data_IF_551881501360
#
_entry.id   IF_551881501360
#
_cell.length_a   1.000
_cell.length_b   1.000
_cell.length_c   1.000
_cell.angle_alpha   90.00
_cell.angle_beta   90.00
_cell.angle_gamma   90.00
#
_symmetry.space_group_name_H-M   'P 1'
#
loop_
_entity.id
_entity.type
_entity.pdbx_description
1 polymer ?
#
# COMPACT_ATOMS: atom_id res chain seq x y z
N UNK A 1 17.05 18.88 -2.83
CA UNK A 1 17.05 18.02 -1.30
C UNK A 1 16.56 19.20 -0.32
N UNK A 2 15.55 18.87 0.63
CA UNK A 2 14.88 19.85 1.36
C UNK A 2 14.13 19.50 2.61
N UNK A 3 13.96 19.71 3.67
CA UNK A 3 13.47 19.17 5.26
C UNK A 3 11.55 20.20 5.71
N UNK A 4 10.76 19.32 5.92
CA UNK A 4 9.96 20.33 6.54
C UNK A 4 10.55 21.03 7.43
N UNK A 5 9.90 22.36 8.08
CA UNK A 5 9.38 23.42 8.78
C UNK A 5 9.06 22.48 10.20
N UNK A 6 9.59 23.09 11.31
CA UNK A 6 8.19 22.45 12.77
C UNK A 6 7.06 22.65 12.77
N UNK A 7 6.70 23.43 11.97
CA UNK A 7 4.87 24.14 11.81
C UNK A 7 4.29 23.08 11.17
N UNK A 8 4.69 22.11 10.29
CA UNK A 8 4.89 21.20 9.32
C UNK A 8 5.07 19.49 9.75
N UNK A 9 5.38 19.56 11.20
CA UNK A 9 6.01 18.50 11.37
C UNK A 9 4.97 17.32 11.70
N UNK A 10 3.82 17.33 11.68
CA UNK A 10 2.80 16.26 11.80
C UNK A 10 2.69 15.48 10.43
N UNK A 11 2.11 16.89 9.91
CA UNK A 11 1.64 16.14 7.63
C UNK A 11 1.95 17.42 7.26
N UNK A 12 2.47 16.96 5.64
CA UNK A 12 2.88 17.73 4.45
C UNK A 12 2.56 17.10 3.33
N UNK A 13 2.09 18.05 2.47
CA UNK A 13 1.78 17.38 1.13
C UNK A 13 2.87 17.49 0.12
N UNK A 14 4.06 18.03 0.14
CA UNK A 14 4.80 17.85 -0.74
C UNK A 14 6.32 16.81 -0.15
N UNK A 15 6.26 15.86 -0.75
CA UNK A 15 7.67 14.65 -0.30
C UNK A 15 9.19 15.39 0.20
N UNK A 16 9.14 15.31 1.04
CA UNK A 16 10.67 15.70 2.06
C UNK A 16 12.06 15.08 1.70
N UNK A 17 13.13 15.24 2.41
CA UNK A 17 13.93 14.23 2.95
C UNK A 17 13.45 13.21 4.01
N UNK A 18 12.34 13.62 5.17
CA UNK A 18 12.45 12.60 5.65
C UNK A 18 11.54 11.93 5.09
N UNK A 19 10.32 12.18 4.50
CA UNK A 19 9.28 10.61 3.68
C UNK A 19 10.34 10.14 2.39
N UNK A 20 11.29 10.66 2.11
CA UNK A 20 11.75 10.20 1.14
C UNK A 20 13.34 9.06 1.42
N UNK A 21 14.05 9.61 2.68
CA UNK A 21 14.66 8.95 2.90
C UNK A 21 14.28 7.90 4.25
N UNK A 22 13.29 8.42 5.50
CA UNK A 22 13.18 7.31 6.27
C UNK A 22 12.19 6.62 5.54
N UNK A 23 11.14 6.98 4.92
CA UNK A 23 9.58 6.24 4.26
C UNK A 23 9.67 4.98 3.72
N UNK A 24 11.00 5.42 2.65
CA UNK A 24 11.47 4.34 1.34
C UNK A 24 12.42 3.57 1.87
N UNK A 25 13.83 4.33 2.22
CA UNK A 25 15.11 3.46 1.98
C UNK A 25 14.88 2.28 2.97
N UNK A 26 14.42 1.80 4.10
CA UNK A 26 14.71 1.42 5.40
C UNK A 26 14.10 0.00 4.59
N UNK A 27 12.71 -0.09 3.86
CA UNK A 27 12.36 -1.12 3.01
C UNK A 27 13.39 -2.22 1.61
N UNK A 28 14.31 -1.19 0.99
CA UNK A 28 15.32 -1.64 0.46
C UNK A 28 16.48 -2.81 0.65
N UNK A 29 16.68 -3.02 2.01
CA UNK A 29 17.31 -3.73 2.46
C UNK A 29 16.95 -5.28 2.48
N UNK A 30 14.79 -5.02 2.36
CA UNK A 30 14.83 -6.21 1.97
C UNK A 30 14.75 -7.06 0.78
N UNK A 31 15.66 -8.09 0.48
CA UNK A 31 15.97 -8.33 -0.99
C UNK A 31 14.60 -8.29 -1.99
N UNK A 32 13.89 -9.33 -1.62
CA UNK A 32 12.38 -9.39 -2.14
C UNK A 32 11.76 -7.71 -2.72
N UNK A 33 11.41 -7.43 -1.89
CA UNK A 33 11.06 -5.29 -1.47
C UNK A 33 11.81 -4.37 -2.93
N UNK A 34 13.43 -5.07 -2.67
CA UNK A 34 14.25 -4.21 -3.70
C UNK A 34 14.03 -4.39 -5.33
N UNK A 35 13.97 -6.42 -5.44
CA UNK A 35 13.10 -6.79 -6.78
C UNK A 35 12.33 -6.36 -7.82
N UNK A 36 11.34 -6.18 -6.52
CA UNK A 36 9.78 -5.97 -6.60
C UNK A 36 10.36 -4.09 -6.85
N UNK A 37 10.52 -3.55 -6.52
CA UNK A 37 11.23 -2.20 -6.55
C UNK A 37 11.61 -1.26 -8.10
N UNK A 38 12.53 -2.61 -8.28
CA UNK A 38 13.66 -2.48 -10.04
C UNK A 38 12.50 -3.41 -10.58
N UNK A 39 11.53 -4.11 -10.63
CA UNK A 39 11.05 -4.69 -11.73
C UNK A 39 9.79 -3.89 -11.99
N UNK A 40 8.83 -2.56 -10.90
CA UNK A 40 8.07 -1.81 -10.97
C UNK A 40 9.09 -0.93 -11.98
N UNK A 41 10.34 -0.21 -11.51
CA UNK A 41 11.23 0.47 -12.49
C UNK A 41 11.07 0.21 -13.70
N UNK A 42 11.87 -1.14 -14.07
CA UNK A 42 11.56 -1.15 -15.22
C UNK A 42 10.42 -1.60 -16.16
N UNK A 43 9.11 -2.35 -15.23
CA UNK A 43 7.86 -2.04 -16.25
C UNK A 43 7.28 -0.55 -16.66
N UNK A 44 7.62 0.43 -15.86
CA UNK A 44 7.35 1.99 -16.30
C UNK A 44 7.35 2.40 -17.91
N UNK A 45 9.06 2.07 -18.23
CA UNK A 45 9.21 2.49 -19.70
C UNK A 45 8.17 1.62 -20.58
N UNK A 46 7.35 -0.06 -20.14
CA UNK A 46 6.45 -0.45 -21.26
C UNK A 46 5.02 0.47 -21.14
N UNK A 47 4.94 0.92 -19.60
CA UNK A 47 3.64 1.41 -19.48
C UNK A 47 3.48 2.77 -20.46
N UNK A 48 4.42 3.80 -20.23
CA UNK A 48 5.05 4.59 -21.04
C UNK A 48 4.48 4.56 -22.24
N UNK A 49 5.12 3.96 -22.98
CA UNK A 49 4.99 3.31 -24.56
C UNK A 49 3.45 3.25 -24.70
N UNK A 50 2.65 2.62 -23.54
CA UNK A 50 1.03 2.37 -23.41
C UNK A 50 0.35 2.95 -23.41
N UNK A 51 0.26 4.52 -22.59
CA UNK A 51 -0.39 5.51 -22.44
C UNK A 51 -0.91 4.69 -21.30
N UNK A 52 -0.47 3.98 -19.97
CA UNK A 52 -0.57 3.35 -19.45
C UNK A 52 0.06 3.83 -17.51
N UNK A 53 0.42 4.42 -17.79
CA UNK A 53 1.62 5.39 -16.32
C UNK A 53 0.75 5.33 -15.00
N UNK A 54 -0.68 6.02 -15.35
CA UNK A 54 -1.60 6.11 -14.33
C UNK A 54 -1.93 4.63 -13.41
N UNK A 55 -2.33 3.54 -14.09
CA UNK A 55 -1.80 2.38 -13.98
C UNK A 55 -1.00 1.48 -12.78
N UNK A 56 0.45 2.06 -13.36
CA UNK A 56 1.41 2.23 -12.78
C UNK A 56 1.57 2.81 -11.32
N UNK A 57 1.11 4.39 -11.34
CA UNK A 57 0.98 5.05 -10.58
C UNK A 57 0.22 4.83 -9.07
N UNK A 58 -1.41 4.11 -9.75
CA UNK A 58 -2.05 3.75 -8.60
C UNK A 58 -1.62 2.41 -7.48
N UNK A 59 -0.88 1.58 -8.78
CA UNK A 59 -0.14 0.48 -8.11
C UNK A 59 0.79 0.50 -7.05
N UNK A 60 1.85 2.12 -7.13
CA UNK A 60 2.75 2.05 -6.38
C UNK A 60 2.03 3.08 -5.19
N UNK A 61 1.08 4.19 -5.85
CA UNK A 61 0.14 3.98 -4.37
C UNK A 61 -0.11 3.45 -3.46
N UNK A 62 -0.98 2.37 -4.09
CA UNK A 62 -1.47 1.78 -2.92
C UNK A 62 -0.68 0.61 -2.69
N UNK A 63 0.64 0.37 -2.85
CA UNK A 63 1.86 -0.28 -1.95
C UNK A 63 2.91 0.19 -1.64
N UNK A 64 4.23 1.04 -2.17
CA UNK A 64 4.89 1.73 -1.59
C UNK A 64 4.77 2.82 -0.63
N UNK A 65 3.67 3.74 -1.17
CA UNK A 65 3.22 4.36 -0.24
C UNK A 65 2.66 4.31 0.99
N UNK A 66 1.10 3.53 0.87
CA UNK A 66 -0.10 3.21 1.54
C UNK A 66 -0.51 2.12 1.85
N UNK A 67 0.82 1.24 1.19
CA UNK A 67 0.93 -0.26 1.28
C UNK A 67 0.69 -1.09 3.33
N UNK A 68 -0.16 -1.69 3.62
CA UNK A 68 -0.42 -2.66 4.81
C UNK A 68 -0.01 -3.89 4.42
N UNK A 69 0.38 -4.74 5.61
CA UNK A 69 0.94 -5.95 5.50
C UNK A 69 0.38 -6.93 6.91
N UNK A 70 -0.63 -7.86 6.44
CA UNK A 70 -0.51 -9.09 7.31
C UNK A 70 0.19 -9.76 7.97
N UNK A 71 0.48 -9.75 9.28
CA UNK A 71 1.76 -10.93 10.41
C UNK A 71 1.19 -11.54 11.12
N UNK A 72 1.47 -12.93 10.89
CA UNK A 72 0.85 -13.24 12.51
C UNK A 72 0.88 -12.22 14.34
N UNK A 73 1.51 -11.43 14.45
CA UNK A 73 1.13 -10.34 14.76
C UNK A 73 0.05 -9.39 15.14
N UNK A 74 -0.83 -10.04 13.89
CA UNK A 74 -1.50 -8.31 13.63
C UNK A 74 -1.02 -7.69 12.17
N UNK A 75 -1.81 -6.67 11.80
CA UNK A 75 -1.53 -5.95 10.71
C UNK A 75 -0.52 -4.86 11.17
N UNK A 76 0.37 -4.73 10.07
CA UNK A 76 1.73 -3.68 10.17
C UNK A 76 1.49 -2.68 8.46
N UNK A 77 2.01 -1.80 8.82
CA UNK A 77 2.07 -0.89 7.87
C UNK A 77 3.82 -0.92 6.81
N UNK A 78 3.64 -0.72 6.16
CA UNK A 78 5.20 -0.60 5.12
C UNK A 78 5.17 0.37 4.08
N UNK A 79 3.54 1.30 3.73
CA UNK A 79 3.77 1.84 2.86
C UNK A 79 5.10 3.22 3.79
N UNK A 80 5.58 3.99 2.97
CA UNK A 80 6.24 5.16 3.17
C UNK A 80 5.58 6.06 3.70
N UNK A 81 4.61 7.01 3.01
CA UNK A 81 3.50 7.45 3.30
C UNK A 81 2.75 8.06 4.60
N UNK A 82 2.76 6.47 4.97
CA UNK A 82 2.28 6.17 6.40
C UNK A 82 3.57 5.98 7.08
N UNK A 83 4.59 5.55 6.90
CA UNK A 83 5.28 5.72 7.96
C UNK A 83 6.13 7.20 8.28
N UNK A 84 5.80 7.94 7.58
CA UNK A 84 6.71 9.35 7.72
C UNK A 84 5.22 10.24 8.02
N UNK A 85 4.30 9.86 8.39
CA UNK A 85 3.21 10.46 8.43
C UNK A 85 2.49 10.20 10.21
N UNK A 86 3.24 10.98 11.10
CA UNK A 86 2.18 10.81 12.48
C UNK A 86 0.51 10.12 12.47
N UNK A 87 -0.08 10.98 11.64
CA UNK A 87 -1.40 11.10 11.30
C UNK A 87 -2.32 9.74 10.84
N UNK A 88 -1.31 9.50 9.77
CA UNK A 88 -1.20 8.27 9.15
C UNK A 88 -1.42 7.04 10.35
N UNK A 89 -0.08 7.08 10.54
CA UNK A 89 -0.21 5.41 11.10
C UNK A 89 -1.50 5.55 12.19
N UNK A 90 -2.04 6.47 13.00
CA UNK A 90 -3.17 5.89 13.97
C UNK A 90 -4.42 5.74 12.70
N UNK A 91 -4.75 6.60 12.17
CA UNK A 91 -5.96 6.56 11.09
C UNK A 91 -5.46 4.87 10.38
N UNK A 92 -4.60 4.47 9.48
CA UNK A 92 -4.25 3.46 8.59
C UNK A 92 -4.20 1.82 9.76
N UNK A 93 -4.21 2.24 10.55
CA UNK A 93 -4.19 1.09 11.75
C UNK A 93 -5.90 0.65 12.52
N UNK A 94 -6.22 2.02 12.92
CA UNK A 94 -7.52 1.76 14.12
C UNK A 94 -8.83 2.29 13.68
N UNK A 95 -8.49 3.77 12.59
CA UNK A 95 -9.73 4.25 12.12
C UNK A 95 -11.00 3.58 11.50
N UNK A 96 -12.03 3.76 11.87
CA UNK A 96 -13.13 2.71 10.95
C UNK A 96 -13.31 3.47 9.94
N UNK A 97 -13.03 4.70 9.64
CA UNK A 97 -12.80 5.32 8.17
C UNK A 97 -12.20 4.90 7.20
N UNK A 98 -11.12 3.96 7.81
CA UNK A 98 -10.15 3.25 6.85
C UNK A 98 -10.58 1.81 6.30
N UNK A 99 -10.51 1.92 5.18
CA UNK A 99 -11.16 0.62 4.79
C UNK A 99 -10.00 0.05 4.83
N UNK A 100 -9.69 -1.92 4.85
CA UNK A 100 -8.50 -2.78 4.97
C UNK A 100 -9.13 -3.84 4.06
N UNK A 101 -8.25 -3.46 2.63
CA UNK A 101 -9.13 -4.48 1.73
C UNK A 101 -7.88 -5.36 1.58
N UNK A 102 -8.08 -6.93 1.03
CA UNK A 102 -7.16 -7.96 0.57
C UNK A 102 -6.69 -6.91 -0.74
N UNK A 103 -5.24 -7.76 -1.29
CA UNK A 103 -4.42 -7.28 -1.75
C UNK A 103 -5.27 -7.73 -3.35
N UNK A 104 -5.60 -6.81 -4.67
CA UNK A 104 -6.32 -7.70 -5.62
C UNK A 104 -5.79 -6.32 -6.73
N UNK A 105 -4.62 -6.94 -7.98
CA UNK A 105 -4.22 -5.93 -8.91
C UNK A 105 -5.29 -5.44 -9.48
N UNK A 106 -5.74 -6.48 -10.50
CA UNK A 106 -6.91 -5.89 -11.27
C UNK A 106 -8.00 -4.84 -10.58
N UNK A 107 -8.35 -5.23 -9.78
CA UNK A 107 -9.51 -3.77 -8.33
C UNK A 107 -8.43 -2.56 -7.94
N UNK A 108 -6.85 -3.00 -7.80
CA UNK A 108 -6.56 -1.60 -7.73
C UNK A 108 -5.75 -0.78 -8.45
N UNK A 109 -5.62 -1.24 -9.88
CA UNK A 109 -5.14 -0.56 -11.19
C UNK A 109 -6.30 0.21 -11.65
N UNK A 110 -7.72 -0.07 -10.59
CA UNK A 110 -8.44 0.81 -11.23
C UNK A 110 -9.09 1.83 -10.16
N UNK A 111 -8.19 1.63 -9.01
CA UNK A 111 -8.44 1.98 -8.06
C UNK A 111 -8.41 3.64 -7.90
N UNK A 112 -9.23 4.91 -8.19
CA UNK A 112 -8.08 6.34 -7.83
C UNK A 112 -7.94 6.46 -6.19
N UNK A 113 -7.03 7.37 -6.23
CA UNK A 113 -6.11 8.13 -4.68
C UNK A 113 -6.21 9.21 -4.66
N UNK A 114 -6.50 9.76 -2.92
CA UNK A 114 -6.92 11.38 -2.88
C UNK A 114 -5.44 11.36 -2.68
N UNK A 115 -4.91 12.79 -2.82
CA UNK A 115 -3.14 12.87 -2.06
C UNK A 115 -3.19 14.19 -1.15
N UNK A 116 -4.45 14.42 -0.45
CA UNK A 116 -4.77 15.81 -0.11
C UNK A 116 -5.21 15.62 1.00
N UNK A 117 -6.00 14.31 1.26
CA UNK A 117 -6.07 14.05 2.76
C UNK A 117 -6.27 12.14 2.71
N UNK A 118 -5.98 12.18 4.41
CA UNK A 118 -6.31 10.67 4.67
C UNK A 118 -6.56 9.46 3.73
N UNK A 119 -5.81 8.03 3.50
CA UNK A 119 -6.64 7.17 2.74
C UNK A 119 -7.79 6.91 3.11
N UNK A 120 -8.62 6.50 2.29
CA UNK A 120 -10.05 5.93 2.99
C UNK A 120 -10.01 4.30 2.31
N UNK A 121 -9.32 3.85 1.81
CA UNK A 121 -8.42 2.52 1.49
C UNK A 121 -7.37 2.16 1.23
N UNK A 122 -6.96 1.38 2.19
CA UNK A 122 -5.46 0.34 1.94
C UNK A 122 -5.64 -1.14 1.79
N UNK A 123 -4.58 -1.38 0.91
CA UNK A 123 -4.59 -2.76 0.50
C UNK A 123 -3.83 -3.51 1.51
N UNK A 124 -3.96 -4.60 2.01
CA UNK A 124 -3.11 -5.39 2.11
C UNK A 124 -2.57 -6.54 1.98
N UNK A 125 -1.65 -6.47 1.78
CA UNK A 125 -0.72 -8.06 1.50
C UNK A 125 -0.85 -9.22 2.89
N UNK A 126 0.05 -9.89 2.09
CA UNK A 126 0.16 -11.01 3.09
C UNK A 126 1.42 -11.19 3.30
N UNK A 127 2.75 -11.19 2.16
CA UNK A 127 3.78 -11.13 1.89
C UNK A 127 4.18 -10.18 0.98
N UNK A 128 5.66 -9.57 1.39
CA UNK A 128 6.41 -9.04 -0.10
C UNK A 128 6.45 -10.15 -1.19
N UNK A 129 6.19 -10.97 -0.83
CA UNK A 129 6.36 -12.23 -2.54
C UNK A 129 5.05 -12.16 -2.80
N UNK A 130 3.86 -11.89 -2.09
CA UNK A 130 2.64 -11.79 -3.21
C UNK A 130 2.68 -10.23 -3.76
N UNK A 131 3.86 -9.25 -3.87
CA UNK A 131 3.90 -8.48 -4.39
C UNK A 131 4.77 -8.35 -5.60
N UNK A 132 5.63 -8.49 -5.46
CA UNK A 132 6.63 -9.62 -6.17
C UNK A 132 5.82 -10.47 -7.80
N UNK A 133 5.22 -11.54 -7.32
CA UNK A 133 4.69 -12.19 -7.69
C UNK A 133 3.44 -11.72 -8.89
N UNK A 134 2.68 -10.71 -8.13
CA UNK A 134 1.86 -9.85 -8.60
C UNK A 134 2.57 -9.02 -9.98
N UNK A 135 4.00 -8.94 -10.13
CA UNK A 135 4.83 -7.87 -10.68
C UNK A 135 5.37 -8.46 -11.66
N UNK A 136 5.64 -9.28 -11.26
CA UNK A 136 6.21 -10.79 -12.26
C UNK A 136 5.57 -11.10 -13.73
N UNK A 137 4.57 -11.34 -13.90
CA UNK A 137 3.74 -10.84 -15.13
C UNK A 137 3.88 -9.69 -16.30
N UNK A 138 3.56 -9.86 -17.39
CA UNK A 138 3.53 -8.90 -18.62
C UNK A 138 2.04 -8.10 -18.03
N UNK A 139 2.23 -7.06 -18.20
CA UNK A 139 0.88 -6.01 -17.45
C UNK A 139 -0.10 -5.58 -18.37
N UNK A 140 0.31 -5.41 -20.04
CA UNK A 140 0.09 -5.36 -21.47
C UNK A 140 -1.04 -5.44 -21.18
N UNK A 141 -1.64 -7.07 -21.16
CA UNK A 141 -3.33 -7.67 -20.75
C UNK A 141 -3.96 -7.11 -19.69
N UNK A 142 -3.49 -6.22 -18.50
CA UNK A 142 -4.23 -6.12 -17.47
C UNK A 142 -4.87 -4.43 -17.53
N UNK A 143 -3.39 -3.66 -18.42
CA UNK A 143 -3.85 -2.81 -18.71
C UNK A 143 -5.15 -2.49 -19.46
N UNK A 144 -5.09 -3.01 -20.61
CA UNK A 144 -6.29 -3.17 -21.24
C UNK A 144 -7.62 -3.32 -20.69
N UNK A 145 -7.80 -5.01 -19.92
CA UNK A 145 -8.26 -5.28 -18.77
C UNK A 145 -8.94 -4.06 -18.06
N UNK A 146 -7.98 -2.89 -17.53
CA UNK A 146 -8.30 -1.75 -16.44
C UNK A 146 -9.04 -0.80 -17.42
N UNK A 147 -8.45 -0.41 -18.33
CA UNK A 147 -8.94 0.59 -19.44
C UNK A 147 -10.62 -0.16 -19.93
N UNK A 148 -10.90 -0.91 -19.88
CA UNK A 148 -12.18 -1.82 -20.40
C UNK A 148 -13.54 -1.78 -19.48
N UNK A 149 -13.19 -1.39 -18.20
CA UNK A 149 -13.72 -1.31 -16.70
C UNK A 149 -13.73 0.15 -16.12
N UNK A 150 -14.69 0.40 -16.12
CA UNK A 150 -15.00 1.81 -15.03
C UNK A 150 -13.85 2.03 -13.94
N UNK A 151 -13.19 3.17 -13.49
CA UNK A 151 -12.72 3.62 -12.85
C UNK A 151 -13.21 3.72 -11.65
N UNK A 152 -12.60 3.18 -10.24
CA UNK A 152 -13.14 3.04 -9.31
C UNK A 152 -12.92 4.20 -7.92
N UNK A 153 -13.85 4.97 -7.44
CA UNK A 153 -13.59 5.66 -6.78
C UNK A 153 -12.77 5.91 -5.08
N UNK A 154 -12.46 6.70 -4.66
CA UNK A 154 -11.55 6.52 -3.29
C UNK A 154 -12.67 6.13 -2.13
N UNK A 155 -12.39 4.81 -1.20
CA UNK A 155 -13.94 5.02 0.01
C UNK A 155 -14.73 4.03 -0.77
N UNK A 156 -15.02 3.58 -2.56
CA UNK A 156 -15.94 2.49 -3.11
C UNK A 156 -15.51 1.11 -2.37
N UNK A 157 -16.66 -0.03 -1.82
CA UNK A 157 -16.49 -1.29 -1.87
C UNK A 157 -17.31 -1.82 -3.07
N UNK A 158 -16.55 -2.81 -3.70
CA UNK A 158 -17.14 -3.79 -4.86
C UNK A 158 -18.11 -4.60 -4.18
N UNK A 159 -18.84 -5.11 -4.91
CA UNK A 159 -19.58 -6.18 -4.08
C UNK A 159 -18.80 -7.50 -4.13
N UNK A 160 -19.02 -8.33 -2.72
CA UNK A 160 -18.15 -9.25 -2.19
C UNK A 160 -16.86 -8.74 -1.36
N UNK A 161 -16.61 -7.45 -1.26
CA UNK A 161 -15.69 -7.40 -0.49
C UNK A 161 -16.20 -6.56 1.00
N UNK A 162 -15.64 -7.40 2.00
CA UNK A 162 -15.60 -6.48 2.91
C UNK A 162 -14.51 -6.29 3.54
N UNK A 163 -14.96 -5.27 4.55
CA UNK A 163 -13.35 -4.19 5.21
C UNK A 163 -12.35 -5.98 6.14
N UNK A 164 -11.76 -6.40 5.68
CA UNK A 164 -11.21 -7.98 6.04
C UNK A 164 -10.96 -8.53 7.32
N UNK A 165 -11.82 -9.41 8.03
CA UNK A 165 -11.87 -9.64 9.37
C UNK A 165 -9.98 -8.85 9.99
N UNK A 166 -10.68 -8.22 10.74
CA UNK A 166 -9.32 -7.62 11.57
C UNK A 166 -9.52 -8.46 13.11
N UNK A 167 -10.19 -9.27 13.22
CA UNK A 167 -10.17 -9.55 14.23
C UNK A 167 -9.28 -10.37 14.80
N UNK A 168 -8.73 -11.13 14.02
CA UNK A 168 -7.37 -12.30 14.16
C UNK A 168 -6.76 -12.47 15.71
N UNK A 169 -6.76 -11.21 16.23
CA UNK A 169 -6.00 -10.66 17.55
C UNK A 169 -6.71 -10.74 18.84
N UNK A 170 -7.83 -11.69 19.25
CA UNK A 170 -8.11 -12.36 20.17
C UNK A 170 -7.24 -12.97 20.47
N UNK A 171 -6.74 -13.15 21.49
CA UNK A 171 -5.91 -13.79 22.23
C UNK A 171 -7.35 -15.21 22.87
N UNK A 172 -6.65 -16.13 22.10
CA UNK A 172 -8.02 -17.72 22.93
C UNK A 172 -7.40 -17.72 24.08
N UNK A 173 -7.86 -17.30 25.35
CA UNK A 173 -8.26 -17.95 26.51
C UNK A 173 -8.19 -19.39 26.58
N UNK A 174 -6.73 -19.77 26.78
CA UNK A 174 -6.39 -21.28 26.70
C UNK A 174 -5.40 -22.08 26.51
N UNK A 175 -4.06 -21.12 26.81
CA UNK A 175 -2.91 -21.94 26.57
C UNK A 175 -2.47 -22.01 27.88
N UNK A 176 -1.85 -23.16 28.77
CA UNK A 176 -1.11 -23.26 30.00
C UNK A 176 0.20 -22.81 29.66
N UNK A 177 0.91 -22.43 31.11
CA UNK A 177 2.21 -22.82 31.43
C UNK A 177 2.72 -23.70 30.75
N UNK A 178 4.03 -22.81 30.77
CA UNK A 178 5.60 -23.63 31.62
C UNK A 178 6.16 -22.29 31.78
N UNK A 179 6.52 -22.72 32.70
CA UNK A 179 7.98 -22.45 33.72
C UNK A 179 9.30 -22.98 32.82
N UNK A 180 10.21 -22.29 32.49
CA UNK A 180 11.45 -22.20 33.24
C UNK A 180 11.86 -21.07 32.91
#
# INVERSE_FOLDING_TARGET
>A
MWLRKPEEFDDIVEPDLFHDLFGHVPLLFDPVFADYMQAFGAGGLKADGMDALQYLARLYWYTVEFGLIRTPQGLRIYGAGILSSGGEVEHSLHSPLARRIGFNLPRLLRSRYRIDDYQSTYFVIDSFQQLFDATAPDFTPLYAQAAASPDIEPGALLPGESEGDLNCCEPQPGAHSARV
#
